data_IF_589434348668
#
_entry.id   IF_589434348668
#
_cell.length_a   1.000
_cell.length_b   1.000
_cell.length_c   1.000
_cell.angle_alpha   90.00
_cell.angle_beta   90.00
_cell.angle_gamma   90.00
#
_symmetry.space_group_name_H-M   'P 1'
#
loop_
_entity.id
_entity.type
_entity.pdbx_description
1 polymer ?
#
# COMPACT_ATOMS: atom_id res chain seq x y z
N UNK A 1 -20.59 -43.53 -73.53
CA UNK A 1 -21.42 -42.02 -74.08
C UNK A 1 -21.44 -42.06 -71.98
N UNK A 2 -20.30 -41.27 -71.93
CA UNK A 2 -19.67 -40.96 -70.34
C UNK A 2 -20.19 -40.31 -69.79
N UNK A 3 -21.15 -39.91 -68.72
CA UNK A 3 -22.28 -38.86 -68.24
C UNK A 3 -21.44 -38.19 -66.82
N UNK A 4 -21.15 -36.76 -67.19
CA UNK A 4 -20.40 -35.42 -66.36
C UNK A 4 -20.82 -35.80 -64.75
N UNK A 5 -20.37 -35.49 -63.78
CA UNK A 5 -20.56 -35.61 -62.47
C UNK A 5 -21.11 -34.33 -61.93
N UNK A 6 -21.83 -34.00 -62.05
CA UNK A 6 -22.43 -32.68 -61.59
C UNK A 6 -21.78 -32.26 -60.15
N UNK A 7 -20.88 -30.90 -60.20
CA UNK A 7 -20.34 -30.31 -58.88
C UNK A 7 -21.14 -29.60 -58.63
N UNK A 8 -22.50 -30.03 -57.70
CA UNK A 8 -23.05 -29.78 -56.81
C UNK A 8 -22.65 -29.91 -55.35
N UNK A 9 -20.73 -29.50 -55.08
CA UNK A 9 -20.38 -29.95 -53.47
C UNK A 9 -21.15 -28.46 -52.80
N UNK A 10 -22.37 -28.61 -51.90
CA UNK A 10 -22.57 -27.84 -51.08
C UNK A 10 -21.32 -27.75 -49.69
N UNK A 11 -20.99 -26.64 -50.06
CA UNK A 11 -20.05 -26.61 -48.42
C UNK A 11 -21.12 -25.96 -47.54
N UNK A 12 -21.33 -27.27 -46.87
CA UNK A 12 -22.27 -26.25 -45.73
C UNK A 12 -21.19 -26.16 -44.57
N UNK A 13 -20.87 -24.65 -44.56
CA UNK A 13 -20.22 -24.00 -43.36
C UNK A 13 -21.27 -24.01 -42.46
N UNK A 14 -20.60 -25.28 -40.94
CA UNK A 14 -21.53 -25.33 -40.13
C UNK A 14 -21.03 -23.85 -39.31
N UNK A 15 -22.35 -23.38 -39.32
CA UNK A 15 -22.26 -21.56 -38.30
C UNK A 15 -22.41 -22.49 -37.18
N UNK A 16 -20.72 -22.66 -36.09
CA UNK A 16 -21.42 -22.89 -34.95
C UNK A 16 -21.68 -21.33 -34.34
N UNK A 17 -22.88 -21.25 -33.85
CA UNK A 17 -23.52 -20.13 -32.82
C UNK A 17 -22.32 -20.00 -31.96
N UNK A 18 -21.70 -19.23 -32.44
CA UNK A 18 -21.16 -18.34 -31.51
C UNK A 18 -22.19 -17.36 -30.24
N UNK A 19 -22.56 -18.90 -29.72
CA UNK A 19 -23.12 -18.35 -27.88
C UNK A 19 -22.18 -17.39 -27.21
N UNK A 20 -22.04 -15.80 -27.80
CA UNK A 20 -21.79 -14.85 -27.21
C UNK A 20 -22.33 -14.60 -26.33
N UNK A 21 -21.90 -15.30 -24.54
CA UNK A 21 -22.67 -15.05 -23.96
C UNK A 21 -22.03 -13.45 -23.43
N UNK A 22 -22.93 -12.78 -23.29
CA UNK A 22 -22.34 -11.20 -22.33
C UNK A 22 -22.76 -11.38 -21.31
N UNK A 23 -21.01 -11.20 -21.25
CA UNK A 23 -20.26 -11.27 -19.95
C UNK A 23 -20.64 -9.90 -19.96
N UNK A 24 -21.72 -9.12 -19.70
CA UNK A 24 -21.58 -7.89 -19.18
C UNK A 24 -20.70 -7.48 -18.20
N UNK A 25 -19.94 -6.75 -18.66
CA UNK A 25 -18.58 -6.10 -17.34
C UNK A 25 -19.51 -5.36 -16.83
N UNK A 26 -19.40 -6.07 -15.46
CA UNK A 26 -19.66 -4.84 -14.11
C UNK A 26 -19.49 -3.54 -14.26
N UNK A 27 -20.44 -2.75 -14.82
CA UNK A 27 -20.39 -1.25 -14.70
C UNK A 27 -19.49 -1.52 -13.30
N UNK A 28 -18.64 -1.11 -12.86
CA UNK A 28 -18.54 -0.87 -11.48
C UNK A 28 -18.70 1.44 -11.24
N UNK A 29 -19.93 1.12 -10.62
CA UNK A 29 -20.52 1.64 -10.17
C UNK A 29 -19.97 2.60 -9.41
N UNK A 30 -18.48 3.03 -9.14
CA UNK A 30 -18.45 3.58 -8.01
C UNK A 30 -19.04 4.42 -7.44
N UNK A 31 -20.20 4.13 -6.19
CA UNK A 31 -20.39 5.27 -5.53
C UNK A 31 -19.16 5.98 -5.26
N UNK A 32 -19.75 7.20 -5.53
CA UNK A 32 -19.07 8.33 -5.15
C UNK A 32 -19.14 8.53 -3.60
N UNK A 33 -18.17 8.64 -2.66
CA UNK A 33 -17.11 8.15 -1.47
C UNK A 33 -18.13 9.53 -1.09
N UNK A 34 -19.14 9.36 0.02
CA UNK A 34 -19.67 10.51 0.54
C UNK A 34 -18.50 11.24 1.26
N UNK A 35 -18.75 12.41 0.30
CA UNK A 35 -17.59 13.48 0.85
C UNK A 35 -17.31 14.10 2.42
N UNK A 36 -16.34 13.24 2.89
CA UNK A 36 -15.44 13.40 3.71
C UNK A 36 -16.04 15.11 4.63
N UNK A 37 -17.09 15.88 5.11
CA UNK A 37 -17.08 17.08 5.65
C UNK A 37 -15.56 16.89 6.25
N UNK A 38 -14.62 17.91 6.01
CA UNK A 38 -13.96 18.40 6.75
C UNK A 38 -14.14 19.01 8.20
N UNK A 39 -13.77 17.78 8.96
CA UNK A 39 -14.01 17.88 10.39
C UNK A 39 -12.90 18.93 10.98
N UNK A 40 -14.09 20.05 11.28
CA UNK A 40 -13.79 21.29 11.62
C UNK A 40 -12.49 21.05 12.78
N UNK A 41 -11.54 21.96 12.72
CA UNK A 41 -10.69 22.21 13.56
C UNK A 41 -11.34 22.79 14.96
N UNK A 42 -11.15 22.14 15.90
CA UNK A 42 -11.74 22.87 17.12
C UNK A 42 -10.46 24.23 17.33
N UNK A 43 -10.82 25.26 16.44
CA UNK A 43 -10.43 26.83 17.19
C UNK A 43 -10.92 26.43 18.99
N UNK A 44 -10.25 25.95 19.44
CA UNK A 44 -10.04 26.26 20.74
C UNK A 44 -9.69 27.89 21.17
N UNK A 45 -10.30 28.71 21.28
CA UNK A 45 -10.68 30.27 21.85
C UNK A 45 -10.32 29.79 23.24
N UNK A 46 -8.82 29.21 23.59
CA UNK A 46 -8.75 29.80 25.37
C UNK A 46 -8.41 30.97 25.70
N UNK A 47 -9.07 31.87 26.30
CA UNK A 47 -8.53 32.81 26.98
C UNK A 47 -8.89 32.43 28.28
N UNK A 48 -7.59 32.56 28.54
CA UNK A 48 -7.25 32.60 30.27
C UNK A 48 -6.44 33.96 30.48
N UNK A 49 -8.00 34.92 30.75
CA UNK A 49 -7.44 36.07 31.94
C UNK A 49 -7.01 35.77 33.14
N UNK A 50 -5.76 35.32 33.30
CA UNK A 50 -5.09 35.33 34.97
C UNK A 50 -4.62 36.47 35.17
N UNK A 51 -4.94 37.38 36.06
CA UNK A 51 -4.29 38.57 36.57
C UNK A 51 -2.94 38.38 37.06
N UNK A 52 -1.50 39.00 36.70
CA UNK A 52 -0.83 39.35 37.32
C UNK A 52 -0.39 39.03 39.27
N UNK A 53 0.45 38.18 39.49
CA UNK A 53 1.58 38.99 40.64
C UNK A 53 2.95 38.05 40.46
N UNK A 54 4.31 38.80 39.96
CA UNK A 54 5.56 39.42 40.64
C UNK A 54 6.38 38.54 40.63
N UNK A 55 7.54 38.61 40.30
CA UNK A 55 8.67 39.60 40.15
C UNK A 55 9.57 39.32 38.86
N UNK A 56 10.47 40.75 38.88
CA UNK A 56 10.97 40.74 37.22
C UNK A 56 12.10 40.03 36.62
N UNK A 57 12.45 39.74 35.78
CA UNK A 57 12.78 38.49 34.80
C UNK A 57 14.44 39.11 34.64
N UNK A 58 14.84 37.82 35.67
CA UNK A 58 16.61 37.82 35.55
C UNK A 58 16.96 37.29 33.79
N UNK A 59 17.76 38.43 33.26
CA UNK A 59 18.62 38.16 32.37
C UNK A 59 19.42 37.12 32.22
N UNK A 60 18.76 36.09 31.52
CA UNK A 60 19.30 34.81 30.63
C UNK A 60 20.45 35.36 30.06
N UNK A 61 21.73 35.24 29.51
CA UNK A 61 22.57 34.91 28.92
C UNK A 61 22.52 34.37 27.57
N UNK A 62 22.45 34.76 26.56
CA UNK A 62 22.43 34.93 24.94
C UNK A 62 23.91 34.12 25.26
N UNK A 63 23.73 32.66 24.83
CA UNK A 63 24.90 31.93 23.93
C UNK A 63 25.23 30.99 24.15
N UNK A 64 25.29 30.19 23.87
CA UNK A 64 25.99 28.40 23.60
C UNK A 64 25.11 28.03 22.76
N UNK A 65 25.65 27.72 21.20
CA UNK A 65 24.46 26.92 20.26
C UNK A 65 25.12 24.83 21.44
N UNK A 66 23.90 24.44 21.58
CA UNK A 66 23.87 23.09 21.74
C UNK A 66 24.29 22.62 20.71
N UNK A 67 25.60 22.14 20.80
CA UNK A 67 25.77 20.30 19.46
C UNK A 67 24.75 19.48 20.00
N UNK A 68 24.12 18.82 19.66
CA UNK A 68 22.94 17.37 19.79
C UNK A 68 24.54 16.66 19.59
N UNK A 69 24.51 15.39 20.96
CA UNK A 69 25.01 14.17 21.07
C UNK A 69 24.79 13.38 20.09
N UNK A 70 25.83 13.00 19.83
CA UNK A 70 26.16 11.83 18.20
C UNK A 70 24.95 10.67 19.23
N UNK A 71 23.59 10.87 18.28
CA UNK A 71 22.59 9.30 17.72
C UNK A 71 23.68 8.20 17.78
N UNK A 72 24.09 7.75 19.05
CA UNK A 72 24.22 5.70 19.57
C UNK A 72 23.44 5.50 18.69
N UNK A 73 23.37 4.90 17.33
CA UNK A 73 22.76 3.87 16.95
C UNK A 73 23.62 2.52 17.12
N UNK A 74 22.54 2.10 18.52
CA UNK A 74 22.82 0.47 18.95
C UNK A 74 22.62 -0.26 17.83
N UNK A 75 23.61 -0.48 16.87
CA UNK A 75 23.96 -1.79 16.09
C UNK A 75 25.29 -2.36 16.59
N UNK A 76 24.56 -3.58 17.34
CA UNK A 76 25.64 -4.82 17.42
C UNK A 76 25.31 -6.06 18.58
N UNK A 77 24.66 -6.84 17.42
CA UNK A 77 25.15 -8.06 17.99
C UNK A 77 26.30 -8.85 17.98
N UNK A 78 26.89 -8.84 19.41
CA UNK A 78 28.50 -9.57 19.34
C UNK A 78 28.09 -10.25 20.89
N UNK A 79 28.30 -11.36 21.22
CA UNK A 79 29.14 -11.67 22.63
C UNK A 79 29.63 -11.03 23.39
N UNK A 80 29.37 -11.14 24.62
CA UNK A 80 30.43 -11.03 25.87
C UNK A 80 31.63 -10.52 26.12
N UNK A 81 31.76 -9.40 26.90
CA UNK A 81 32.47 -9.54 28.13
C UNK A 81 32.27 -8.10 29.41
N UNK A 82 31.33 -8.35 30.26
CA UNK A 82 30.87 -7.64 30.97
C UNK A 82 32.36 -6.66 31.72
N UNK A 83 33.10 -5.80 31.58
CA UNK A 83 34.25 -5.01 32.09
C UNK A 83 33.52 -5.43 33.74
N UNK A 84 34.67 -5.93 34.55
CA UNK A 84 34.88 -6.04 35.57
C UNK A 84 34.91 -4.46 36.53
N UNK A 85 34.35 -4.11 37.04
CA UNK A 85 34.58 -2.63 37.63
C UNK A 85 35.24 -3.27 39.04
N UNK A 86 36.41 -3.27 39.29
CA UNK A 86 36.96 -3.21 40.36
C UNK A 86 36.94 -2.40 41.15
N UNK A 87 35.85 -2.35 42.38
CA UNK A 87 34.95 -1.93 43.43
C UNK A 87 36.58 -1.58 44.56
N UNK A 88 36.92 -0.34 43.85
CA UNK A 88 38.14 0.66 44.68
C UNK A 88 37.88 0.03 46.29
N UNK A 89 38.80 0.09 46.85
CA UNK A 89 39.33 -0.83 48.42
C UNK A 89 38.71 -0.02 49.23
N UNK A 90 37.99 -0.85 50.29
CA UNK A 90 37.65 -0.54 51.76
C UNK A 90 39.27 -0.33 52.39
N UNK A 91 38.75 1.18 52.18
CA UNK A 91 40.26 1.92 53.79
C UNK A 91 39.68 1.46 54.91
N UNK A 92 39.79 0.26 55.43
CA UNK A 92 39.87 -0.12 57.08
C UNK A 92 40.75 0.57 57.58
N UNK A 93 40.03 1.79 58.60
CA UNK A 93 40.98 2.07 59.55
C UNK A 93 41.75 1.05 60.09
N UNK A 94 43.14 1.49 60.24
CA UNK A 94 44.30 0.07 61.27
C UNK A 94 43.75 -0.29 62.25
N UNK A 95 43.17 -1.44 62.88
CA UNK A 95 43.20 -1.78 63.97
C UNK A 95 44.80 -2.05 64.89
N UNK A 96 44.82 -1.01 65.60
CA UNK A 96 45.90 -0.79 66.28
C UNK A 96 46.17 0.98 67.18
N UNK A 97 44.87 1.17 67.53
CA UNK A 97 45.22 2.26 68.41
C UNK A 97 45.07 1.83 69.81
N UNK A 98 46.47 1.26 70.46
CA UNK A 98 46.49 1.46 71.58
C UNK A 98 46.45 2.83 72.86
N UNK A 99 45.22 2.67 73.29
CA UNK A 99 44.64 4.21 74.21
C UNK A 99 45.55 3.51 75.59
N UNK A 100 46.54 4.50 75.87
CA UNK A 100 47.63 4.84 76.86
C UNK A 100 46.30 4.92 77.88
N UNK A 101 46.18 3.78 79.78
CA UNK A 101 45.38 4.10 80.31
C UNK A 101 45.75 5.24 81.73
N UNK A 102 45.86 6.00 81.13
CA UNK A 102 46.24 8.18 81.67
C UNK A 102 45.31 8.39 83.15
N UNK A 103 45.42 7.33 84.17
CA UNK A 103 44.80 8.12 85.53
C UNK A 103 43.82 8.84 85.76
N UNK A 104 43.46 8.36 87.33
CA UNK A 104 41.95 8.90 87.69
C UNK A 104 42.09 10.32 87.64
N UNK A 105 42.36 11.24 86.76
CA UNK A 105 42.01 12.98 86.63
C UNK A 105 40.57 12.96 87.77
N UNK A 106 40.75 13.90 88.91
CA UNK A 106 39.83 14.32 89.72
C UNK A 106 38.53 14.56 89.33
N UNK A 107 37.29 14.08 89.75
CA UNK A 107 36.03 14.27 89.63
C UNK A 107 35.49 15.15 90.20
N UNK A 108 35.54 16.24 88.51
CA UNK A 108 34.36 17.25 89.30
C UNK A 108 33.25 16.73 89.55
N UNK A 109 32.69 16.97 91.33
CA UNK A 109 31.63 15.86 91.34
C UNK A 109 29.87 16.65 91.19
N UNK A 110 30.31 18.31 90.26
CA UNK A 110 29.02 18.92 89.56
C UNK A 110 29.33 18.76 87.84
N UNK A 111 28.60 17.76 87.26
CA UNK A 111 28.42 17.89 86.10
C UNK A 111 27.77 19.78 85.60
N UNK A 112 28.15 20.39 85.11
CA UNK A 112 27.93 22.00 84.83
C UNK A 112 26.78 21.95 84.02
N UNK A 113 25.50 21.72 84.78
CA UNK A 113 23.84 21.65 84.66
C UNK A 113 24.05 23.16 83.73
N UNK A 114 24.70 23.98 82.84
CA UNK A 114 24.28 25.27 82.09
C UNK A 114 24.66 24.76 80.89
N UNK A 115 25.81 23.18 80.56
CA UNK A 115 25.68 22.73 78.84
C UNK A 115 24.15 22.08 78.56
N UNK A 116 23.47 21.95 79.66
CA UNK A 116 22.64 21.05 79.30
C UNK A 116 21.30 21.45 78.82
N UNK A 117 20.91 22.84 79.66
CA UNK A 117 20.19 23.97 78.98
C UNK A 117 20.38 24.01 77.49
N UNK A 118 21.40 24.68 76.95
CA UNK A 118 21.87 24.94 75.30
C UNK A 118 21.69 23.23 74.32
N UNK A 119 21.79 22.20 74.81
CA UNK A 119 22.04 21.13 74.17
C UNK A 119 19.66 20.86 74.31
N UNK A 120 19.57 21.32 75.18
CA UNK A 120 17.91 20.79 75.18
C UNK A 120 17.31 21.99 74.29
N UNK A 121 17.35 23.37 74.62
CA UNK A 121 16.80 24.02 73.52
C UNK A 121 17.20 23.97 72.46
N UNK A 122 17.89 23.39 71.58
CA UNK A 122 18.95 22.82 70.18
C UNK A 122 17.63 21.87 69.72
N UNK A 123 17.82 20.89 70.83
CA UNK A 123 16.53 19.80 70.94
C UNK A 123 15.19 20.00 70.39
N UNK A 124 14.59 21.34 71.45
CA UNK A 124 13.20 21.60 71.17
C UNK A 124 13.40 22.08 69.49
N UNK A 125 13.84 23.14 68.90
CA UNK A 125 13.75 23.92 67.63
C UNK A 125 13.88 22.83 67.03
N UNK A 126 14.81 21.97 67.16
CA UNK A 126 14.66 20.48 65.81
C UNK A 126 13.61 19.80 66.07
N UNK A 127 12.75 19.40 67.37
CA UNK A 127 11.11 19.18 67.79
C UNK A 127 10.18 19.87 66.75
N UNK A 128 10.34 21.32 66.99
CA UNK A 128 9.37 22.00 65.90
C UNK A 128 9.56 22.02 64.71
N UNK A 129 10.58 22.05 63.76
CA UNK A 129 11.25 21.46 62.49
C UNK A 129 10.71 20.07 61.92
N UNK A 130 10.76 19.03 62.90
CA UNK A 130 9.64 17.82 62.77
C UNK A 130 8.47 18.08 62.06
N UNK A 131 7.62 18.38 62.75
CA UNK A 131 6.48 18.16 61.98
C UNK A 131 5.77 19.10 60.74
N UNK A 132 7.09 19.98 60.10
CA UNK A 132 7.04 21.28 58.99
C UNK A 132 7.84 19.83 58.06
N UNK A 133 8.64 19.44 58.38
CA UNK A 133 9.21 18.43 57.34
C UNK A 133 8.12 16.97 56.98
N UNK A 134 7.20 16.45 58.05
CA UNK A 134 6.49 15.75 57.72
C UNK A 134 5.31 16.30 56.91
N UNK A 135 4.95 17.15 57.01
CA UNK A 135 3.84 17.41 56.44
C UNK A 135 4.60 18.27 54.70
N UNK A 136 5.01 18.67 54.72
CA UNK A 136 6.54 18.70 53.33
C UNK A 136 6.31 17.24 52.43
N UNK A 137 7.22 16.34 53.08
CA UNK A 137 7.10 15.17 52.36
C UNK A 137 5.87 14.66 52.18
N UNK A 138 4.35 14.26 52.86
CA UNK A 138 3.44 14.26 52.31
C UNK A 138 2.60 15.20 51.46
N UNK A 139 3.13 16.37 51.17
CA UNK A 139 2.90 17.06 50.34
C UNK A 139 3.63 16.47 48.87
N UNK A 140 4.85 16.40 48.87
CA UNK A 140 5.68 15.76 47.96
C UNK A 140 5.18 14.54 47.26
N UNK A 141 4.75 13.59 48.28
CA UNK A 141 4.13 12.32 47.88
C UNK A 141 3.41 12.28 47.06
N UNK A 142 2.08 13.39 47.75
CA UNK A 142 0.32 14.09 46.90
C UNK A 142 0.87 14.13 45.64
N UNK A 143 1.99 15.22 45.35
CA UNK A 143 2.49 15.74 44.07
C UNK A 143 2.61 14.62 43.28
N UNK A 144 3.33 14.10 43.24
CA UNK A 144 4.17 12.79 42.52
C UNK A 144 3.12 11.63 42.24
N UNK A 145 2.23 11.34 43.42
CA UNK A 145 0.81 10.70 42.59
C UNK A 145 0.38 10.69 41.91
N UNK A 146 0.07 12.29 41.96
CA UNK A 146 -0.82 13.45 40.88
C UNK A 146 -0.23 13.01 39.29
N UNK A 147 0.97 13.44 39.42
CA UNK A 147 1.87 13.17 38.19
C UNK A 147 2.06 11.47 38.12
N UNK A 148 2.01 10.70 38.63
CA UNK A 148 1.95 9.44 38.21
C UNK A 148 0.48 8.90 37.45
N UNK A 149 -0.24 9.34 38.27
CA UNK A 149 -1.73 8.77 37.61
C UNK A 149 -1.68 10.17 36.50
N UNK A 150 -1.56 10.90 36.05
CA UNK A 150 -1.44 12.25 35.03
C UNK A 150 -1.19 11.09 33.53
N UNK A 151 0.64 10.59 34.01
CA UNK A 151 1.36 10.02 32.94
C UNK A 151 0.83 8.64 32.81
N UNK A 152 0.02 8.03 33.71
CA UNK A 152 -0.27 6.77 33.31
C UNK A 152 -1.67 6.75 32.49
N UNK A 153 -2.49 7.86 32.48
CA UNK A 153 -3.52 8.15 31.91
C UNK A 153 -2.94 8.14 30.22
N UNK A 154 -1.97 9.24 30.06
CA UNK A 154 -1.55 9.57 28.52
C UNK A 154 -0.82 8.47 28.31
N UNK A 155 -0.19 7.18 28.86
CA UNK A 155 0.12 5.94 28.61
C UNK A 155 -0.83 5.15 28.15
N UNK A 156 -2.23 5.50 28.69
CA UNK A 156 -3.26 3.94 28.33
C UNK A 156 -3.47 5.22 26.68
N UNK A 157 -3.76 6.38 26.83
CA UNK A 157 -4.03 6.95 25.51
C UNK A 157 -3.32 6.47 24.51
N UNK A 158 -2.02 6.43 24.44
CA UNK A 158 -1.22 6.12 23.72
C UNK A 158 -0.77 4.69 23.50
N UNK A 159 -1.22 3.51 23.81
CA UNK A 159 -1.76 2.50 24.03
C UNK A 159 -2.76 2.39 22.82
N UNK A 160 -3.72 3.16 23.09
CA UNK A 160 -5.09 3.10 22.73
C UNK A 160 -4.87 3.23 21.08
N UNK A 161 -4.31 4.16 20.90
CA UNK A 161 -3.96 4.71 19.58
C UNK A 161 -2.88 3.71 18.62
N UNK A 162 -2.03 3.34 19.04
CA UNK A 162 -1.54 2.26 18.73
C UNK A 162 -1.98 1.01 18.39
N UNK A 163 -2.96 0.75 19.16
CA UNK A 163 -3.72 -0.70 18.70
C UNK A 163 -4.72 -0.30 17.59
N UNK A 164 -4.84 0.78 17.68
CA UNK A 164 -6.04 1.68 16.61
C UNK A 164 -5.02 1.32 14.76
N UNK A 165 -4.04 1.99 15.14
CA UNK A 165 -2.91 2.54 13.72
C UNK A 165 -3.04 0.88 13.40
N UNK A 166 -2.51 -0.57 14.36
CA UNK A 166 -2.38 -1.82 14.35
C UNK A 166 -3.38 -2.75 13.81
N UNK A 167 -4.82 -2.13 13.86
CA UNK A 167 -5.67 -2.34 13.14
C UNK A 167 -5.96 -2.26 11.34
N UNK A 168 -5.62 -0.63 11.73
CA UNK A 168 -5.72 0.24 10.06
C UNK A 168 -4.80 -0.63 9.29
N UNK A 169 -3.53 -0.77 9.93
CA UNK A 169 -2.76 -1.29 8.81
C UNK A 169 -2.80 -2.85 8.61
N UNK A 170 -3.51 -3.59 9.32
CA UNK A 170 -3.66 -4.73 9.11
C UNK A 170 -5.22 -4.96 8.21
N UNK A 171 -5.78 -4.06 8.16
CA UNK A 171 -6.94 -4.06 7.06
C UNK A 171 -6.13 -3.06 5.58
N UNK A 172 -5.27 -2.23 5.59
CA UNK A 172 -4.88 -2.05 4.66
C UNK A 172 -3.67 -3.19 4.26
N UNK A 173 -3.49 -4.27 4.51
CA UNK A 173 -2.50 -5.58 4.27
C UNK A 173 -3.65 -6.29 3.35
N UNK A 174 -4.37 -6.70 4.10
CA UNK A 174 -5.33 -7.51 3.51
C UNK A 174 -6.04 -6.26 2.05
N UNK A 175 -6.04 -5.53 1.49
CA UNK A 175 -6.85 -4.95 0.72
C UNK A 175 -5.52 -4.94 -0.38
N UNK A 176 -4.43 -4.58 0.10
CA UNK A 176 -3.43 -4.83 -0.80
C UNK A 176 -3.13 -6.29 -1.24
N UNK A 177 -3.99 -7.06 -0.61
CA UNK A 177 -3.67 -8.61 -1.20
C UNK A 177 -4.30 -8.95 -2.19
N UNK A 178 -5.82 -8.33 -1.71
CA UNK A 178 -7.03 -8.35 -2.74
C UNK A 178 -6.46 -7.70 -3.77
N UNK A 179 -5.81 -6.54 -4.05
CA UNK A 179 -5.74 -5.37 -5.23
C UNK A 179 -4.37 -6.57 -6.17
N UNK A 180 -3.28 -6.91 -4.99
CA UNK A 180 -2.56 -8.05 -5.98
C UNK A 180 -3.24 -9.24 -6.57
N UNK A 181 -4.13 -9.86 -6.21
CA UNK A 181 -4.54 -11.01 -6.55
C UNK A 181 -5.63 -10.66 -7.79
N UNK A 182 -6.16 -9.39 -7.89
CA UNK A 182 -6.72 -8.67 -9.06
C UNK A 182 -6.04 -8.39 -10.67
N UNK A 183 -5.04 -7.98 -9.82
CA UNK A 183 -3.75 -7.60 -11.04
C UNK A 183 -3.25 -8.60 -11.47
N UNK A 184 -2.77 -9.87 -10.62
CA UNK A 184 -2.45 -10.80 -11.78
C UNK A 184 -3.41 -12.02 -12.08
N UNK A 185 -4.36 -11.87 -12.02
CA UNK A 185 -5.64 -12.56 -12.60
C UNK A 185 -6.02 -11.70 -14.11
N UNK A 186 -5.81 -10.38 -13.85
CA UNK A 186 -5.45 -9.42 -15.38
C UNK A 186 -4.84 -9.63 -15.90
N UNK A 187 -3.21 -9.45 -15.74
CA UNK A 187 -2.16 -10.08 -16.28
C UNK A 187 -2.37 -11.30 -17.30
N UNK A 188 -3.18 -12.92 -16.50
CA UNK A 188 -3.04 -13.41 -17.34
C UNK A 188 -3.77 -14.21 -17.78
N UNK A 189 -4.95 -13.06 -17.87
CA UNK A 189 -6.07 -12.73 -19.05
C UNK A 189 -5.73 -11.87 -20.31
N UNK A 190 -4.85 -10.93 -20.26
CA UNK A 190 -3.90 -10.31 -21.13
C UNK A 190 -3.06 -11.34 -21.74
N UNK A 191 -2.02 -11.88 -21.25
CA UNK A 191 -1.30 -13.06 -21.50
C UNK A 191 -2.03 -13.94 -22.80
N UNK A 192 -3.54 -14.67 -22.37
CA UNK A 192 -4.28 -15.52 -22.97
C UNK A 192 -4.70 -14.77 -24.11
N UNK A 193 -4.80 -13.22 -24.06
CA UNK A 193 -5.59 -12.59 -25.85
C UNK A 193 -3.98 -12.39 -26.50
N UNK A 194 -2.97 -12.20 -25.87
CA UNK A 194 -1.60 -11.74 -26.78
C UNK A 194 -1.76 -13.70 -27.54
N UNK A 195 -1.47 -14.90 -26.95
CA UNK A 195 -1.66 -16.33 -27.26
C UNK A 195 -2.77 -16.19 -28.55
N UNK A 196 -4.08 -15.79 -28.38
CA UNK A 196 -5.02 -15.78 -29.10
C UNK A 196 -5.02 -15.13 -30.34
N UNK A 197 -4.00 -13.41 -30.33
CA UNK A 197 -3.41 -12.73 -31.31
C UNK A 197 -2.88 -13.31 -32.38
N UNK A 198 -1.47 -14.45 -31.62
CA UNK A 198 -0.45 -14.64 -32.18
C UNK A 198 -1.08 -15.65 -32.87
N UNK A 199 -2.02 -16.80 -32.73
CA UNK A 199 -2.59 -17.57 -33.27
C UNK A 199 -3.65 -17.07 -34.51
N UNK A 200 -4.37 -15.91 -34.71
CA UNK A 200 -4.86 -15.31 -35.46
C UNK A 200 -3.81 -14.82 -36.48
N UNK A 201 -2.47 -14.55 -35.72
CA UNK A 201 -1.98 -13.80 -36.64
C UNK A 201 -1.05 -14.68 -37.64
N UNK A 202 -1.01 -16.13 -36.95
CA UNK A 202 -0.46 -17.29 -38.03
C UNK A 202 -1.53 -17.71 -38.91
N UNK A 203 -2.62 -18.07 -38.63
CA UNK A 203 -4.13 -18.64 -39.42
C UNK A 203 -4.09 -17.61 -40.79
N UNK A 204 -4.06 -16.11 -40.13
CA UNK A 204 -4.22 -15.00 -41.65
C UNK A 204 -2.87 -15.33 -42.27
N UNK A 205 -1.43 -15.32 -41.87
CA UNK A 205 -0.21 -15.52 -42.98
C UNK A 205 -0.56 -17.02 -43.76
N UNK A 206 -0.90 -17.73 -43.34
CA UNK A 206 -1.85 -19.46 -43.79
C UNK A 206 -2.41 -18.52 -45.55
N UNK A 207 -3.77 -18.11 -44.78
CA UNK A 207 -4.66 -17.70 -45.84
C UNK A 207 -4.05 -16.85 -46.65
N UNK A 208 -3.09 -15.84 -46.95
CA UNK A 208 -2.37 -14.99 -47.42
C UNK A 208 -1.84 -15.72 -48.55
N UNK A 209 -0.62 -17.07 -47.69
CA UNK A 209 0.20 -17.57 -49.20
C UNK A 209 -0.90 -18.34 -50.08
N UNK A 210 -1.77 -18.93 -49.39
CA UNK A 210 -2.90 -20.00 -50.08
C UNK A 210 -3.50 -18.63 -51.35
N UNK A 211 -4.01 -17.43 -50.95
CA UNK A 211 -4.92 -16.47 -51.79
C UNK A 211 -3.47 -16.45 -53.20
N UNK A 212 -2.33 -16.05 -52.79
CA UNK A 212 -1.43 -15.95 -53.72
C UNK A 212 -1.26 -16.90 -54.53
N UNK A 213 -1.25 -18.26 -54.54
CA UNK A 213 -1.37 -19.50 -54.75
C UNK A 213 -2.19 -19.55 -55.63
N UNK A 214 -3.40 -19.46 -55.33
CA UNK A 214 -4.78 -19.24 -56.33
C UNK A 214 -4.94 -18.03 -57.43
N UNK A 215 -4.72 -17.04 -56.87
CA UNK A 215 -3.69 -16.07 -57.77
C UNK A 215 -3.26 -16.36 -58.92
N UNK A 216 -1.67 -16.78 -58.69
CA UNK A 216 -0.97 -17.38 -59.51
C UNK A 216 -1.54 -18.07 -60.29
N UNK A 217 -2.07 -19.57 -60.13
CA UNK A 217 -3.10 -20.35 -60.70
C UNK A 217 -3.58 -20.12 -62.14
N UNK A 218 -4.76 -18.95 -61.29
CA UNK A 218 -5.53 -18.19 -61.91
C UNK A 218 -4.92 -17.32 -63.11
N UNK A 219 -4.10 -16.25 -62.90
CA UNK A 219 -3.35 -16.03 -63.86
C UNK A 219 -2.43 -17.36 -65.37
N UNK A 220 -1.63 -17.89 -64.91
CA UNK A 220 -1.23 -18.88 -65.51
C UNK A 220 -2.88 -19.57 -66.52
N UNK A 221 -3.85 -20.37 -66.23
CA UNK A 221 -4.77 -20.41 -66.73
C UNK A 221 -5.26 -19.09 -67.38
N UNK A 222 -5.37 -18.19 -67.33
CA UNK A 222 -5.60 -17.38 -68.32
C UNK A 222 -4.82 -17.22 -69.21
N UNK A 223 -3.94 -17.18 -68.99
CA UNK A 223 -2.27 -17.20 -70.12
C UNK A 223 -2.59 -18.24 -71.39
N UNK A 224 -3.07 -19.50 -70.49
CA UNK A 224 -2.95 -20.51 -71.13
C UNK A 224 -4.58 -20.55 -72.19
N UNK A 225 -5.19 -20.05 -71.82
CA UNK A 225 -6.85 -19.58 -72.34
C UNK A 225 -6.18 -18.98 -73.78
N UNK A 226 -5.83 -17.52 -73.17
CA UNK A 226 -5.48 -16.77 -74.59
C UNK A 226 -4.75 -17.39 -75.51
N UNK A 227 -3.60 -18.25 -74.84
CA UNK A 227 -2.85 -18.92 -76.07
C UNK A 227 -3.01 -20.12 -77.41
N UNK A 228 -4.34 -20.51 -76.16
CA UNK A 228 -5.34 -21.94 -76.28
C UNK A 228 -6.22 -21.34 -77.85
N UNK A 229 -6.63 -19.75 -77.30
CA UNK A 229 -7.38 -18.88 -78.45
C UNK A 229 -6.88 -18.65 -79.81
N UNK A 230 -5.70 -18.30 -79.27
CA UNK A 230 -5.24 -17.76 -80.38
C UNK A 230 -4.55 -18.83 -81.94
N UNK A 231 -4.35 -19.99 -80.79
CA UNK A 231 -3.81 -21.15 -82.03
C UNK A 231 -5.14 -21.88 -82.48
N UNK A 232 -6.28 -21.51 -82.12
CA UNK A 232 -7.35 -21.82 -82.61
C UNK A 232 -7.54 -21.23 -83.84
N UNK A 233 -7.43 -19.84 -83.28
CA UNK A 233 -8.16 -18.32 -84.46
C UNK A 233 -7.02 -18.56 -85.54
N UNK A 234 -5.94 -19.13 -85.40
CA UNK A 234 -5.03 -19.37 -86.45
C UNK A 234 -5.26 -20.55 -87.61
N UNK A 235 -6.05 -21.97 -86.76
CA UNK A 235 -5.82 -22.99 -87.28
C UNK A 235 -7.60 -22.85 -88.06
N UNK A 236 -8.37 -22.27 -87.74
CA UNK A 236 -10.08 -21.76 -88.39
C UNK A 236 -10.08 -20.98 -89.67
N UNK A 237 -8.96 -20.07 -89.48
CA UNK A 237 -8.56 -18.68 -90.63
C UNK A 237 -9.52 -17.92 -89.92
N UNK A 238 -9.13 -16.76 -89.95
CA UNK A 238 -9.78 -15.69 -89.70
C UNK A 238 -10.65 -14.95 -90.25
N UNK A 239 -11.62 -15.76 -91.49
CA UNK A 239 -12.53 -15.45 -92.15
C UNK A 239 -13.97 -15.82 -91.41
N UNK A 240 -13.92 -16.78 -90.52
CA UNK A 240 -15.43 -17.35 -89.89
C UNK A 240 -15.76 -16.96 -88.67
N UNK A 241 -15.33 -16.10 -87.94
CA UNK A 241 -15.18 -15.52 -86.38
C UNK A 241 -15.86 -14.23 -86.41
N UNK A 242 -16.59 -13.72 -87.44
CA UNK A 242 -17.54 -12.61 -87.49
C UNK A 242 -18.81 -12.76 -86.72
N UNK A 243 -18.72 -13.69 -85.56
CA UNK A 243 -20.11 -13.68 -84.57
C UNK A 243 -19.88 -12.54 -83.37
N UNK A 244 -20.59 -11.44 -84.14
CA UNK A 244 -20.46 -10.50 -82.86
C UNK A 244 -20.88 -10.87 -81.78
N UNK A 245 -20.08 -10.47 -80.48
CA UNK A 245 -20.75 -10.98 -79.50
C UNK A 245 -21.76 -10.71 -79.43
N UNK A 246 -23.27 -11.46 -79.26
CA UNK A 246 -24.89 -10.74 -78.80
C UNK A 246 -24.71 -9.92 -77.21
N UNK A 247 -24.16 -8.88 -77.42
CA UNK A 247 -24.54 -7.79 -75.94
C UNK A 247 -26.04 -7.83 -75.53
N UNK A 248 -26.48 -9.15 -76.13
CA UNK A 248 -27.72 -9.45 -75.36
C UNK A 248 -27.46 -9.81 -73.95
N UNK A 249 -27.23 -8.64 -73.04
CA UNK A 249 -28.15 -8.78 -71.71
C UNK A 249 -28.89 -9.19 -71.80
N UNK A 250 -29.51 -10.18 -71.44
CA UNK A 250 -30.95 -10.84 -70.84
C UNK A 250 -30.52 -10.07 -69.67
N UNK A 251 -31.56 -9.00 -69.23
CA UNK A 251 -32.01 -8.57 -68.26
C UNK A 251 -32.48 -9.48 -67.49
N UNK A 252 -31.83 -9.98 -66.51
CA UNK A 252 -31.68 -11.12 -64.94
C UNK A 252 -33.07 -9.62 -64.42
N UNK A 253 -34.05 -10.37 -64.43
CA UNK A 253 -35.45 -9.85 -64.22
C UNK A 253 -35.03 -9.48 -62.39
N UNK A 254 -35.25 -8.15 -62.20
CA UNK A 254 -34.61 -7.61 -60.65
C UNK A 254 -35.98 -8.69 -59.90
N UNK A 255 -35.77 -10.14 -59.48
CA UNK A 255 -35.61 -10.94 -58.27
C UNK A 255 -36.51 -9.41 -57.13
N UNK A 256 -37.85 -9.11 -57.10
CA UNK A 256 -38.14 -8.33 -56.05
C UNK A 256 -37.81 -9.11 -54.58
N UNK A 257 -36.57 -7.80 -53.69
CA UNK A 257 -36.34 -8.89 -52.91
C UNK A 257 -37.53 -9.44 -51.57
N UNK A 258 -37.26 -10.43 -51.29
CA UNK A 258 -38.14 -11.23 -50.45
C UNK A 258 -38.33 -9.94 -49.34
N UNK A 259 -39.60 -10.31 -49.09
CA UNK A 259 -40.25 -9.10 -47.74
C UNK A 259 -39.83 -9.51 -46.55
N UNK A 260 -38.96 -8.69 -45.81
CA UNK A 260 -38.64 -9.07 -44.42
C UNK A 260 -39.78 -9.95 -43.47
N UNK A 261 -39.56 -10.80 -42.62
CA UNK A 261 -40.86 -11.16 -41.47
C UNK A 261 -40.96 -10.33 -41.28
N UNK A 262 -42.57 -9.84 -41.01
CA UNK A 262 -43.37 -9.03 -39.84
C UNK A 262 -42.85 -8.87 -38.30
N UNK A 263 -42.78 -8.16 -37.94
CA UNK A 263 -41.80 -8.08 -36.40
C UNK A 263 -43.46 -8.34 -35.42
N UNK A 264 -43.53 -9.48 -34.67
CA UNK A 264 -44.37 -9.32 -33.53
C UNK A 264 -44.86 -8.25 -32.61
N UNK A 265 -46.07 -7.89 -33.14
CA UNK A 265 -46.48 -6.29 -31.67
C UNK A 265 -46.66 -7.22 -30.70
N UNK A 266 -45.95 -6.35 -29.99
CA UNK A 266 -45.77 -6.72 -28.53
C UNK A 266 -47.20 -6.01 -28.20
N UNK A 267 -47.93 -6.70 -27.39
CA UNK A 267 -49.44 -6.14 -26.55
C UNK A 267 -49.57 -6.67 -24.91
N UNK A 268 -48.90 -5.77 -24.33
CA UNK A 268 -49.51 -5.49 -23.25
C UNK A 268 -48.52 -6.42 -22.02
#
# INVERSE_FOLDING_TARGET
MDAQPSLNHVINFHGDEFEEDPQEEPEEEFEEDPKEDPKEDPKEELEVEAEDDVPPPATLLIGSPITPPPLFESSSDTKDVAPIVANEALEMPPIGSTYEVGGPSSVSLFPSFNLHGREIARLDDNTELFPSNVKYLERCEKKCKGKMEASSSEIRKVKKCMDEIGRDLGDEMQFSNLVENRVTKLEDKDQEKAEEIEKLKKHLGTLETNYSLVLSDRDEWKKAFYNLQAWVSERLGWGAMDVRPVNGLASFGQSKPPKPPRSPSSSQ
#
